data_IF_134629661237
#
_entry.id   IF_134629661237
#
_cell.length_a   1.000
_cell.length_b   1.000
_cell.length_c   1.000
_cell.angle_alpha   90.00
_cell.angle_beta   90.00
_cell.angle_gamma   90.00
#
_symmetry.space_group_name_H-M   'P 1'
#
loop_
_entity.id
_entity.type
_entity.pdbx_description
1 polymer ?
#
# COMPACT_ATOMS: atom_id res chain seq x y z
N UNK A 1 -2.45 -3.80 -40.08
CA UNK A 1 -1.27 -2.95 -39.74
C UNK A 1 -2.02 -2.04 -38.75
N UNK A 2 -1.18 -2.37 -37.68
CA UNK A 2 -1.85 -1.03 -36.37
C UNK A 2 -1.47 0.19 -36.68
N UNK A 3 -2.52 1.13 -36.46
CA UNK A 3 -2.38 2.71 -36.80
C UNK A 3 -1.19 3.37 -36.25
N UNK A 4 0.09 3.29 -35.78
CA UNK A 4 0.72 4.19 -34.95
C UNK A 4 0.12 5.75 -34.26
N UNK A 5 -0.80 6.04 -34.99
CA UNK A 5 -1.75 7.26 -34.48
C UNK A 5 -2.41 6.89 -33.30
N UNK A 6 -3.13 5.68 -33.55
CA UNK A 6 -4.00 5.45 -32.63
C UNK A 6 -3.62 5.06 -31.19
N UNK A 7 -2.32 3.89 -31.25
CA UNK A 7 -1.40 4.03 -29.72
C UNK A 7 -0.89 5.03 -29.76
N UNK A 8 -0.33 5.82 -29.97
CA UNK A 8 -0.41 7.51 -29.80
C UNK A 8 -0.98 8.28 -29.13
N UNK A 9 -2.21 8.07 -29.26
CA UNK A 9 -3.57 8.83 -28.73
C UNK A 9 -3.81 7.88 -27.18
N UNK A 10 -3.73 6.72 -27.46
CA UNK A 10 -3.86 5.97 -26.61
C UNK A 10 -2.80 6.25 -25.30
N UNK A 11 -1.46 5.84 -25.70
CA UNK A 11 -0.57 6.08 -24.42
C UNK A 11 -0.83 7.70 -24.00
N UNK A 12 -0.98 8.26 -24.49
CA UNK A 12 -1.63 9.80 -24.51
C UNK A 12 -2.53 10.36 -23.31
N UNK A 13 -3.79 9.54 -23.54
CA UNK A 13 -5.11 9.55 -22.70
C UNK A 13 -4.63 8.36 -22.00
N UNK A 14 -4.68 7.41 -21.85
CA UNK A 14 -4.40 6.66 -20.32
C UNK A 14 -2.60 7.06 -19.72
N UNK A 15 -1.73 7.56 -20.40
CA UNK A 15 -0.61 7.91 -19.81
C UNK A 15 -0.87 8.75 -18.14
N UNK A 16 -1.72 9.94 -18.41
CA UNK A 16 -1.91 10.27 -17.28
C UNK A 16 -2.64 10.00 -15.92
N UNK A 17 -4.08 8.93 -16.72
CA UNK A 17 -4.48 8.20 -15.09
C UNK A 17 -3.32 7.18 -14.50
N UNK A 18 -2.12 6.53 -15.64
CA UNK A 18 -1.62 5.65 -14.81
C UNK A 18 -1.00 6.03 -13.91
N UNK A 19 0.08 7.82 -14.39
CA UNK A 19 0.68 8.52 -13.46
C UNK A 19 0.16 9.10 -12.19
N UNK A 20 -1.36 9.27 -11.83
CA UNK A 20 -2.22 9.67 -10.98
C UNK A 20 -2.09 8.79 -10.16
N UNK A 21 -2.67 7.24 -10.61
CA UNK A 21 -3.03 6.37 -9.97
C UNK A 21 -1.81 5.68 -8.88
N UNK A 22 -0.65 5.78 -9.43
CA UNK A 22 1.02 5.45 -9.44
C UNK A 22 1.15 6.59 -8.82
N UNK A 23 0.71 7.60 -8.27
CA UNK A 23 1.08 8.68 -7.61
C UNK A 23 0.38 8.17 -6.32
N UNK A 24 -1.08 8.18 -6.61
CA UNK A 24 -1.82 7.75 -5.03
C UNK A 24 -1.31 6.47 -5.02
N UNK A 25 -0.94 5.69 -4.98
CA UNK A 25 -0.72 4.49 -4.92
C UNK A 25 0.67 4.77 -3.56
N UNK A 26 1.53 5.39 -4.21
CA UNK A 26 2.81 5.97 -3.44
C UNK A 26 2.33 6.14 -1.79
N UNK A 27 1.63 7.53 -2.55
CA UNK A 27 1.07 8.22 -1.33
C UNK A 27 0.32 7.70 -0.05
N UNK A 28 -0.53 6.80 -0.57
CA UNK A 28 -1.57 5.81 0.16
C UNK A 28 -0.99 4.78 0.72
N UNK A 29 0.50 4.29 0.04
CA UNK A 29 1.39 3.40 0.72
C UNK A 29 2.46 3.97 1.69
N UNK A 30 2.80 5.04 1.72
CA UNK A 30 3.51 6.15 2.61
C UNK A 30 3.08 6.27 4.28
N UNK A 31 1.45 7.34 3.73
CA UNK A 31 0.85 7.77 4.25
C UNK A 31 -0.53 7.11 5.20
N UNK A 32 -1.04 6.07 4.47
CA UNK A 32 -2.13 5.64 4.91
C UNK A 32 -2.09 4.10 5.71
N UNK A 33 -1.55 3.17 5.01
CA UNK A 33 -0.77 1.80 5.50
C UNK A 33 0.05 1.11 4.67
N UNK A 34 0.48 0.64 5.00
CA UNK A 34 1.64 -0.23 4.64
C UNK A 34 1.84 -2.05 4.96
N UNK A 35 1.88 -3.06 4.29
CA UNK A 35 2.03 -4.31 4.11
C UNK A 35 3.21 -4.92 4.80
N UNK A 36 3.39 -5.82 6.07
CA UNK A 36 4.28 -6.26 6.83
C UNK A 36 4.18 -7.34 6.62
N UNK A 37 5.61 -8.01 6.45
CA UNK A 37 6.04 -9.92 6.88
C UNK A 37 6.23 -10.18 8.25
N UNK A 38 5.95 -11.30 8.75
CA UNK A 38 5.95 -11.07 10.42
C UNK A 38 7.03 -12.32 10.13
N UNK A 39 8.27 -11.74 10.56
CA UNK A 39 9.51 -13.36 10.16
C UNK A 39 9.56 -14.15 11.74
N UNK A 40 8.88 -14.13 12.62
CA UNK A 40 9.56 -14.22 14.51
C UNK A 40 8.20 -14.92 14.84
N UNK A 41 7.97 -15.51 15.89
CA UNK A 41 6.82 -16.34 16.55
C UNK A 41 6.42 -15.51 17.82
N UNK A 42 6.68 -14.43 18.25
CA UNK A 42 6.82 -13.42 19.20
C UNK A 42 4.97 -12.90 19.86
N UNK A 43 4.70 -13.52 18.85
CA UNK A 43 2.89 -13.06 19.02
C UNK A 43 2.03 -14.64 18.71
N UNK A 44 2.74 -15.48 18.48
CA UNK A 44 1.59 -16.76 18.54
C UNK A 44 0.72 -16.86 20.08
N UNK A 45 -0.07 -17.37 19.71
CA UNK A 45 -0.98 -18.07 18.26
C UNK A 45 -1.35 -16.93 17.07
N UNK A 46 -1.77 -15.66 17.73
CA UNK A 46 -2.13 -14.99 17.12
C UNK A 46 -1.81 -14.35 15.46
N UNK A 47 -0.37 -14.06 15.95
CA UNK A 47 0.02 -14.09 14.33
C UNK A 47 1.63 -14.94 13.95
N UNK A 48 1.51 -15.48 13.28
CA UNK A 48 2.19 -16.46 12.87
C UNK A 48 3.13 -15.79 11.70
N UNK A 49 4.48 -16.60 11.72
CA UNK A 49 5.39 -16.31 11.12
C UNK A 49 5.02 -16.35 9.53
N UNK A 50 5.49 -15.50 8.31
CA UNK A 50 4.61 -15.69 7.19
C UNK A 50 3.52 -14.93 6.72
N UNK A 51 2.99 -14.87 8.02
CA UNK A 51 1.96 -13.76 7.70
C UNK A 51 1.85 -12.38 7.46
N UNK A 52 1.26 -11.72 6.02
CA UNK A 52 1.22 -10.94 5.80
C UNK A 52 0.23 -9.55 6.73
N UNK A 53 0.51 -8.75 7.01
CA UNK A 53 -0.66 -8.05 7.95
C UNK A 53 -0.29 -6.41 6.97
N UNK A 54 -1.86 -5.78 6.87
CA UNK A 54 -1.86 -4.62 6.81
C UNK A 54 -1.95 -3.76 8.33
N UNK A 55 -0.63 -3.05 8.31
CA UNK A 55 -0.85 -1.87 9.33
C UNK A 55 -1.32 -0.49 8.89
N UNK A 56 -1.56 0.43 9.71
CA UNK A 56 -1.85 1.93 9.69
C UNK A 56 -1.08 2.29 10.39
N UNK A 57 -0.62 3.71 9.52
CA UNK A 57 0.07 4.82 10.03
C UNK A 57 -0.76 5.88 10.79
N UNK A 58 -0.38 5.67 12.43
CA UNK A 58 -0.59 6.40 13.15
C UNK A 58 0.37 7.45 13.39
N UNK A 59 0.06 8.87 13.50
CA UNK A 59 0.77 9.59 13.92
C UNK A 59 0.82 10.64 15.00
N UNK A 60 -0.13 9.97 16.06
CA UNK A 60 -0.72 10.60 17.00
C UNK A 60 -0.96 9.11 18.46
N UNK A 61 0.04 9.74 19.04
CA UNK A 61 0.03 8.50 20.37
C UNK A 61 -1.25 8.97 21.25
N UNK A 62 -2.16 10.23 21.17
CA UNK A 62 -3.15 9.80 22.07
C UNK A 62 -4.10 9.16 21.15
N UNK A 63 -4.15 9.12 20.45
CA UNK A 63 -4.91 7.71 19.81
C UNK A 63 -4.96 6.15 19.82
N UNK A 64 -4.00 5.55 20.58
CA UNK A 64 -3.51 4.51 20.96
C UNK A 64 -4.32 4.20 22.16
N UNK A 65 -4.94 2.83 21.79
CA UNK A 65 -5.70 1.62 23.49
C UNK A 65 -5.13 1.02 23.47
N UNK A 66 -5.12 0.64 24.62
CA UNK A 66 -4.85 -0.44 25.40
C UNK A 66 -5.59 -1.47 24.93
N UNK A 67 -4.53 -2.67 24.16
CA UNK A 67 -4.78 -4.15 23.10
C UNK A 67 -4.70 -3.49 21.29
N UNK A 68 -4.11 -2.42 21.11
CA UNK A 68 -3.80 -2.07 19.91
C UNK A 68 -2.03 -3.17 19.93
N UNK A 69 -1.79 -3.35 18.61
CA UNK A 69 -0.61 -3.97 18.08
C UNK A 69 -0.01 -3.26 17.52
N UNK A 70 1.53 -2.98 17.25
CA UNK A 70 1.95 -1.65 17.34
C UNK A 70 3.26 -2.32 16.61
N UNK A 71 3.82 -1.63 15.64
CA UNK A 71 4.61 -2.52 14.27
C UNK A 71 5.96 -0.90 14.11
#
# INVERSE_FOLDING_TARGET
MIDLNLFKKFVKEWGIPILCAVGLALLVNKFIFFNVSVPTESMYPTIQPGDKIFVTRNYSEKSLKRGDILV
#
